data_IF_596001379868
#
_entry.id   IF_596001379868
#
_cell.length_a   1.000
_cell.length_b   1.000
_cell.length_c   1.000
_cell.angle_alpha   90.00
_cell.angle_beta   90.00
_cell.angle_gamma   90.00
#
_symmetry.space_group_name_H-M   'P 1'
#
loop_
_entity.id
_entity.type
_entity.pdbx_description
1 polymer ?
#
# COMPACT_ATOMS: atom_id res chain seq x y z
N UNK A 1 27.32 2.81 31.28
CA UNK A 1 27.15 2.48 30.32
C UNK A 1 25.95 1.80 29.62
N UNK A 2 25.17 0.45 30.77
CA UNK A 2 24.18 -0.31 30.03
C UNK A 2 23.07 0.23 30.08
N UNK A 3 22.94 1.37 31.05
CA UNK A 3 21.42 1.97 30.69
C UNK A 3 21.25 2.68 29.57
N UNK A 4 22.10 3.25 28.76
CA UNK A 4 22.11 4.22 27.75
C UNK A 4 22.07 2.86 26.42
N UNK A 5 22.72 1.89 26.85
CA UNK A 5 22.46 0.61 25.20
C UNK A 5 21.29 0.14 25.66
N UNK A 6 20.38 0.07 27.08
CA UNK A 6 18.86 -0.03 26.73
C UNK A 6 18.04 0.66 26.38
N UNK A 7 18.39 1.87 26.31
CA UNK A 7 17.33 3.32 25.96
C UNK A 7 17.53 3.02 24.48
N UNK A 8 18.88 3.06 24.06
CA UNK A 8 18.33 3.25 22.57
C UNK A 8 18.32 1.72 21.47
N UNK A 9 18.28 0.62 22.56
CA UNK A 9 18.11 -0.86 21.93
C UNK A 9 16.15 -0.38 21.70
N UNK A 10 15.53 0.19 22.92
CA UNK A 10 13.92 0.29 22.78
C UNK A 10 13.70 1.17 22.11
N UNK A 11 14.69 1.98 21.77
CA UNK A 11 14.10 3.25 20.26
C UNK A 11 13.79 2.67 19.55
N UNK A 12 14.55 2.31 18.80
CA UNK A 12 14.98 1.51 17.50
C UNK A 12 13.97 0.54 17.57
N UNK A 13 13.82 -0.34 18.08
CA UNK A 13 12.55 -1.38 18.38
C UNK A 13 11.10 -0.44 18.41
N UNK A 14 10.91 0.78 19.13
CA UNK A 14 9.82 1.07 18.77
C UNK A 14 9.22 2.21 17.25
N UNK A 15 10.79 2.56 17.10
CA UNK A 15 10.70 3.29 15.72
C UNK A 15 10.22 2.54 14.73
N UNK A 16 10.80 1.47 14.81
CA UNK A 16 10.68 0.28 13.27
C UNK A 16 9.52 -0.19 13.46
N UNK A 17 9.24 -0.39 14.10
CA UNK A 17 7.05 -0.94 14.91
C UNK A 17 6.56 0.01 14.47
N UNK A 18 7.12 1.38 14.61
CA UNK A 18 5.71 2.65 14.56
C UNK A 18 5.66 2.47 12.50
N UNK A 19 6.86 2.95 12.21
CA UNK A 19 7.43 3.31 10.84
C UNK A 19 6.85 2.04 9.90
N UNK A 20 6.74 1.07 10.68
CA UNK A 20 6.07 0.10 9.89
C UNK A 20 4.57 -0.02 9.95
N UNK A 21 3.71 0.49 11.42
CA UNK A 21 2.51 0.35 10.74
C UNK A 21 2.13 1.50 10.53
N UNK A 22 2.94 2.77 10.10
CA UNK A 22 2.56 3.39 9.70
C UNK A 22 2.70 3.69 8.45
N UNK A 23 3.76 3.50 7.72
CA UNK A 23 3.80 2.80 6.32
C UNK A 23 2.50 2.21 5.30
N UNK A 24 1.96 0.93 6.36
CA UNK A 24 0.93 -0.12 6.35
C UNK A 24 -0.07 0.58 5.94
N UNK A 25 -0.56 1.65 6.68
CA UNK A 25 -1.91 2.62 7.15
C UNK A 25 -1.53 3.43 6.06
N UNK A 26 -0.73 4.15 5.57
CA UNK A 26 -0.34 4.73 4.54
C UNK A 26 -0.89 4.57 3.44
N UNK A 27 -0.20 3.29 3.15
CA UNK A 27 -0.47 2.46 1.65
C UNK A 27 -2.06 2.20 1.34
N UNK A 28 -2.49 2.14 2.73
CA UNK A 28 -3.85 1.62 2.60
C UNK A 28 -4.91 2.74 2.05
N UNK A 29 -4.30 4.38 3.05
CA UNK A 29 -5.58 5.11 2.43
C UNK A 29 -5.41 5.01 0.89
N UNK A 30 -3.61 5.09 0.46
CA UNK A 30 -3.11 5.46 -0.91
C UNK A 30 -4.26 4.91 -1.57
N UNK A 31 -4.49 3.40 -1.36
CA UNK A 31 -5.34 2.28 -1.94
C UNK A 31 -6.94 2.40 -2.59
N UNK A 32 -7.49 3.47 -1.17
CA UNK A 32 -8.84 3.45 -1.10
C UNK A 32 -9.12 4.49 -1.24
N UNK A 33 -8.23 5.55 -0.98
CA UNK A 33 -8.29 6.56 -1.73
C UNK A 33 -8.28 6.58 -3.86
N UNK A 34 -7.18 5.72 -4.30
CA UNK A 34 -7.23 5.56 -5.71
C UNK A 34 -8.61 4.73 -5.84
N UNK A 35 -8.80 3.48 -5.30
CA UNK A 35 -10.36 3.62 -5.24
C UNK A 35 -11.48 4.36 -5.50
N UNK A 36 -11.53 5.16 -4.59
CA UNK A 36 -12.74 6.02 -4.19
C UNK A 36 -12.60 7.28 -5.68
N UNK A 37 -11.26 7.90 -6.23
CA UNK A 37 -10.84 8.45 -7.33
C UNK A 37 -11.89 7.63 -8.37
N UNK A 38 -11.27 6.28 -8.77
CA UNK A 38 -11.49 5.58 -9.98
C UNK A 38 -13.06 4.78 -10.19
N UNK A 39 -13.81 4.65 -8.88
CA UNK A 39 -14.87 4.51 -9.33
C UNK A 39 -16.35 5.67 -9.20
N UNK A 40 -15.49 7.10 -9.09
CA UNK A 40 -16.11 8.52 -8.63
C UNK A 40 -17.27 8.56 -7.66
N UNK A 41 -16.79 7.80 -6.49
CA UNK A 41 -17.82 7.55 -5.81
C UNK A 41 -17.31 8.81 -4.84
N UNK A 42 -16.54 9.85 -4.95
CA UNK A 42 -16.35 11.37 -4.31
C UNK A 42 -17.23 12.52 -5.58
N UNK A 43 -18.30 11.99 -6.31
CA UNK A 43 -19.12 12.34 -7.04
C UNK A 43 -18.86 12.27 -8.57
N UNK A 44 -19.86 12.38 -9.24
CA UNK A 44 -20.40 12.64 -10.88
C UNK A 44 -19.37 13.51 -11.74
N UNK A 45 -18.94 14.81 -10.96
CA UNK A 45 -18.23 15.65 -11.75
C UNK A 45 -16.78 15.44 -11.41
N UNK A 46 -16.03 16.17 -12.51
CA UNK A 46 -14.86 16.20 -12.66
C UNK A 46 -14.02 16.25 -11.34
N UNK A 47 -13.25 15.23 -10.96
CA UNK A 47 -12.72 15.13 -9.67
C UNK A 47 -11.98 16.30 -9.50
N UNK A 48 -11.55 17.34 -8.97
CA UNK A 48 -10.61 18.23 -8.86
C UNK A 48 -8.86 17.57 -8.57
N UNK A 49 -7.77 18.57 -8.97
CA UNK A 49 -7.02 18.51 -9.60
C UNK A 49 -5.93 17.87 -8.12
N UNK A 50 -6.51 18.49 -6.84
CA UNK A 50 -6.04 17.95 -5.72
C UNK A 50 -6.14 16.92 -5.00
N UNK A 51 -7.15 16.33 -5.44
CA UNK A 51 -7.62 14.84 -4.94
C UNK A 51 -6.47 13.79 -5.83
N UNK A 52 -6.00 13.83 -6.88
CA UNK A 52 -4.71 13.05 -7.57
C UNK A 52 -3.58 13.56 -6.50
N UNK A 53 -3.65 14.49 -5.86
CA UNK A 53 -2.35 15.04 -5.47
C UNK A 53 -2.15 14.81 -3.71
N UNK A 54 -3.90 14.21 -2.93
CA UNK A 54 -3.91 13.67 -2.43
C UNK A 54 -3.43 11.92 -2.15
N UNK A 55 -3.91 11.40 -2.98
CA UNK A 55 -3.39 10.07 -3.89
C UNK A 55 -1.58 9.73 -3.66
N UNK A 56 -1.15 10.91 -4.38
CA UNK A 56 0.52 10.99 -4.71
C UNK A 56 0.68 11.13 -2.82
N UNK A 57 0.28 12.11 -2.20
CA UNK A 57 0.60 12.18 -1.14
C UNK A 57 1.01 11.19 -0.37
N UNK A 58 0.21 10.46 -0.21
CA UNK A 58 -0.58 9.12 1.21
C UNK A 58 0.78 7.72 0.04
N UNK A 59 1.28 7.63 -1.22
CA UNK A 59 1.76 7.68 -1.84
C UNK A 59 3.84 7.58 -1.45
N UNK A 60 3.82 8.75 -1.68
CA UNK A 60 5.31 9.25 -1.89
C UNK A 60 5.21 8.81 0.29
N UNK A 61 4.43 9.18 1.41
CA UNK A 61 4.61 9.32 2.06
C UNK A 61 4.87 7.86 2.50
N UNK A 62 4.17 6.42 1.95
CA UNK A 62 4.11 5.24 2.41
C UNK A 62 5.36 4.81 1.83
N UNK A 63 6.24 5.28 0.68
CA UNK A 63 7.51 5.33 0.52
C UNK A 63 8.53 5.51 1.64
N UNK A 64 8.57 6.67 1.70
CA UNK A 64 9.42 7.29 3.13
C UNK A 64 9.21 6.64 4.42
N UNK A 65 8.00 6.27 4.61
CA UNK A 65 8.14 5.56 6.10
C UNK A 65 8.06 4.19 5.93
N UNK A 66 8.63 3.51 4.50
CA UNK A 66 8.93 2.29 4.47
C UNK A 66 10.26 2.19 4.35
N UNK A 67 11.08 3.49 3.69
CA UNK A 67 12.48 3.42 3.99
C UNK A 67 13.11 3.40 5.31
N UNK A 68 12.51 4.49 6.46
CA UNK A 68 12.60 4.48 7.40
C UNK A 68 12.57 3.34 8.37
N UNK A 69 11.56 2.47 8.18
CA UNK A 69 11.24 1.44 8.32
C UNK A 69 12.37 0.11 8.40
N UNK A 70 13.23 0.17 7.23
CA UNK A 70 14.19 -0.50 6.59
C UNK A 70 15.55 0.16 7.44
N UNK A 71 15.44 0.96 7.22
CA UNK A 71 16.76 1.65 7.37
C UNK A 71 16.86 1.43 9.14
N UNK A 72 15.74 1.82 10.04
CA UNK A 72 15.81 1.74 11.11
C UNK A 72 16.18 0.39 11.86
N UNK A 73 15.56 -1.03 10.96
CA UNK A 73 16.22 -2.64 11.13
C UNK A 73 17.37 -2.41 10.99
N UNK A 74 18.05 -1.94 10.44
CA UNK A 74 19.74 -2.06 10.27
C UNK A 74 20.01 -1.18 11.60
N UNK A 75 19.67 -0.55 12.72
CA UNK A 75 20.35 -0.26 13.68
C UNK A 75 19.45 -0.81 14.80
N UNK A 76 18.75 -1.63 14.99
CA UNK A 76 18.44 -2.57 16.16
C UNK A 76 19.82 -3.55 16.28
N UNK A 77 20.31 -3.54 17.63
CA UNK A 77 21.34 -4.59 17.88
C UNK A 77 20.75 -5.81 18.20
N UNK A 78 19.67 -6.24 18.50
CA UNK A 78 19.31 -7.37 18.76
C UNK A 78 19.48 -8.03 17.37
N UNK A 79 18.71 -7.68 16.23
CA UNK A 79 18.55 -8.37 14.79
C UNK A 79 20.52 -8.81 14.65
N UNK A 80 20.90 -7.81 14.81
CA UNK A 80 22.70 -7.96 14.29
C UNK A 80 23.38 -9.34 14.98
N UNK A 81 23.17 -9.14 16.20
CA UNK A 81 24.04 -9.85 17.81
C UNK A 81 23.31 -11.43 17.74
N UNK A 82 21.91 -11.45 17.82
CA UNK A 82 21.27 -12.84 17.90
C UNK A 82 21.55 -13.22 16.51
N UNK A 83 20.91 -12.90 15.66
CA UNK A 83 20.41 -13.58 14.05
C UNK A 83 21.33 -13.19 13.16
N UNK A 84 22.19 -12.32 13.20
CA UNK A 84 23.56 -12.30 12.55
C UNK A 84 22.94 -11.52 10.84
N UNK A 85 21.70 -10.85 11.35
CA UNK A 85 21.42 -9.94 10.19
C UNK A 85 22.44 -9.27 8.83
N UNK A 86 22.52 -9.34 8.27
CA UNK A 86 23.11 -8.30 7.23
C UNK A 86 21.86 -7.91 6.52
N UNK A 87 22.66 -6.90 5.70
CA UNK A 87 22.03 -6.18 4.54
C UNK A 87 21.48 -7.46 3.72
N UNK A 88 22.08 -7.80 2.46
CA UNK A 88 21.28 -8.77 1.93
C UNK A 88 20.24 -9.47 2.06
N UNK A 89 19.75 -9.67 3.48
CA UNK A 89 18.99 -9.94 3.98
C UNK A 89 17.42 -9.70 3.89
N UNK A 90 17.48 -8.01 3.95
CA UNK A 90 16.75 -7.46 3.89
C UNK A 90 16.46 -7.41 1.85
N UNK A 91 17.15 -7.45 1.38
CA UNK A 91 16.81 -7.41 -0.45
C UNK A 91 16.40 -9.12 -0.90
N UNK A 92 16.69 -10.40 -0.07
CA UNK A 92 16.30 -11.58 -0.56
C UNK A 92 15.63 -12.14 0.16
N UNK A 93 14.32 -12.56 -0.54
CA UNK A 93 13.30 -13.28 0.20
C UNK A 93 13.90 -14.91 0.82
N UNK A 94 12.83 -15.13 1.84
CA UNK A 94 13.87 -16.13 2.84
C UNK A 94 15.26 -16.38 3.09
N UNK A 95 15.76 -15.66 2.95
CA UNK A 95 17.88 -15.49 3.27
C UNK A 95 17.84 -14.71 5.21
N UNK A 96 16.77 -14.20 5.73
CA UNK A 96 16.62 -14.45 6.93
C UNK A 96 16.52 -15.46 7.74
N UNK A 97 17.26 -15.60 9.24
CA UNK A 97 17.09 -16.97 10.08
C UNK A 97 15.94 -16.43 10.63
N UNK A 98 15.43 -15.37 10.82
CA UNK A 98 14.31 -14.96 11.73
C UNK A 98 13.35 -14.39 10.67
N UNK A 99 12.34 -15.58 10.92
CA UNK A 99 11.10 -15.45 10.33
C UNK A 99 10.39 -15.30 9.03
N UNK A 100 11.58 -16.07 8.16
CA UNK A 100 12.15 -16.09 7.28
C UNK A 100 10.63 -15.78 5.83
N UNK A 101 9.50 -16.55 6.06
CA UNK A 101 8.23 -16.21 5.54
C UNK A 101 7.60 -15.25 5.82
N UNK A 102 7.32 -14.12 7.02
CA UNK A 102 6.71 -13.32 7.10
C UNK A 102 8.21 -11.75 6.25
N UNK A 103 9.19 -12.44 6.61
CA UNK A 103 10.02 -11.06 5.81
C UNK A 103 10.20 -11.28 4.44
N UNK A 104 10.14 -12.58 3.58
CA UNK A 104 9.33 -12.46 2.42
C UNK A 104 8.82 -11.80 1.39
N UNK A 105 7.59 -12.02 2.89
CA UNK A 105 6.16 -11.47 2.06
C UNK A 105 6.52 -9.60 2.21
N UNK A 106 7.41 -9.25 3.07
CA UNK A 106 7.44 -7.77 3.02
C UNK A 106 8.86 -6.93 2.09
N UNK A 107 9.49 -7.89 1.22
CA UNK A 107 10.61 -7.98 0.73
C UNK A 107 10.11 -7.84 -0.99
N UNK A 108 9.18 -8.93 -0.73
CA UNK A 108 8.02 -8.82 -2.24
C UNK A 108 7.29 -7.91 -2.02
N UNK A 109 6.61 -7.08 -1.49
CA UNK A 109 5.80 -5.97 -1.04
C UNK A 109 6.59 -4.87 -1.27
N UNK A 110 7.65 -4.98 -0.72
CA UNK A 110 8.95 -3.79 -1.06
C UNK A 110 9.32 -3.66 -2.49
N UNK A 111 9.32 -4.51 -3.18
CA UNK A 111 9.56 -4.57 -4.84
C UNK A 111 8.39 -4.45 -5.50
N UNK A 112 7.37 -4.52 -5.10
CA UNK A 112 5.88 -3.95 -5.71
C UNK A 112 5.47 -2.29 -5.57
N UNK A 113 5.81 -1.95 -4.82
CA UNK A 113 5.93 -0.52 -3.73
C UNK A 113 7.07 0.19 -4.50
N UNK A 114 7.92 -0.26 -4.92
CA UNK A 114 8.95 0.26 -6.26
C UNK A 114 8.68 0.29 -7.35
N UNK A 115 8.31 -0.77 -7.68
CA UNK A 115 7.56 -1.22 -9.36
C UNK A 115 6.33 -0.13 -9.59
N UNK A 116 5.58 0.11 -8.87
CA UNK A 116 3.89 1.05 -8.83
C UNK A 116 4.40 2.27 -8.58
N UNK A 117 5.35 3.00 -7.58
CA UNK A 117 5.61 4.04 -7.37
C UNK A 117 6.94 4.63 -8.81
N UNK A 118 7.63 3.91 -9.06
CA UNK A 118 8.52 4.46 -10.19
C UNK A 118 8.04 4.47 -11.25
N UNK A 119 7.10 3.81 -12.04
CA UNK A 119 6.47 3.75 -13.10
C UNK A 119 4.97 5.06 -12.97
N UNK A 120 4.58 5.12 -11.87
CA UNK A 120 3.26 6.01 -11.60
C UNK A 120 4.38 7.49 -11.85
N UNK A 121 5.55 7.48 -11.10
CA UNK A 121 6.45 9.03 -11.60
C UNK A 121 6.73 9.10 -12.98
N UNK A 122 6.95 7.73 -13.45
CA UNK A 122 7.06 7.89 -14.74
C UNK A 122 6.35 7.67 -15.94
N UNK A 123 4.97 7.77 -15.24
CA UNK A 123 3.79 7.48 -15.82
C UNK A 123 3.38 8.61 -17.33
N UNK A 124 4.13 9.78 -17.80
CA UNK A 124 4.53 10.69 -18.44
C UNK A 124 5.09 9.59 -20.00
N UNK A 125 5.61 8.75 -19.85
CA UNK A 125 6.71 8.31 -20.86
C UNK A 125 6.52 6.84 -21.00
N UNK A 126 5.35 6.26 -20.23
CA UNK A 126 5.10 4.92 -20.51
C UNK A 126 3.55 4.47 -21.23
N UNK A 127 3.83 3.45 -21.98
CA UNK A 127 2.08 3.18 -22.30
C UNK A 127 1.21 3.25 -21.35
N UNK A 128 0.51 3.96 -21.71
CA UNK A 128 -1.13 4.23 -20.60
C UNK A 128 -1.34 2.18 -20.24
N UNK A 129 -1.26 1.57 -21.34
CA UNK A 129 -2.04 -0.02 -20.58
C UNK A 129 -0.83 -0.31 -19.74
N UNK A 130 0.35 -0.48 -19.88
CA UNK A 130 1.62 -0.89 -19.30
C UNK A 130 1.26 -0.39 -18.21
N UNK A 131 1.58 1.09 -17.47
CA UNK A 131 1.54 1.43 -16.46
C UNK A 131 0.12 1.14 -15.84
N UNK A 132 -0.92 1.38 -16.50
CA UNK A 132 -2.06 -0.04 -15.59
C UNK A 132 -1.73 -1.08 -14.92
N UNK A 133 -1.40 -1.74 -15.79
CA UNK A 133 -1.10 -3.34 -15.13
C UNK A 133 -0.05 -3.16 -14.16
N UNK A 134 1.24 -2.17 -14.20
CA UNK A 134 1.68 -2.36 -13.12
C UNK A 134 1.11 -1.91 -11.81
N UNK A 135 0.38 -1.05 -12.41
CA UNK A 135 -0.69 -0.24 -11.01
C UNK A 135 -1.58 -1.13 -10.33
N UNK A 136 -1.91 -1.91 -11.34
CA UNK A 136 -2.66 -2.89 -10.47
C UNK A 136 -2.26 -3.92 -9.25
N UNK A 137 -1.26 -4.01 -9.64
CA UNK A 137 -0.29 -4.49 -8.67
C UNK A 137 -0.13 -4.36 -6.95
N UNK A 138 -0.43 -2.85 -6.79
CA UNK A 138 -0.89 -2.24 -5.76
C UNK A 138 -2.08 -3.30 -4.96
N UNK A 139 -2.80 -3.56 -5.31
CA UNK A 139 -3.58 -4.92 -4.46
C UNK A 139 -2.56 -5.74 -4.59
N UNK A 140 -1.99 -6.31 -4.97
CA UNK A 140 -1.22 -7.66 -4.17
C UNK A 140 -0.28 -7.23 -3.24
N UNK A 141 0.49 -5.92 -3.82
CA UNK A 141 1.50 -4.98 -2.77
C UNK A 141 0.43 -4.86 -1.28
N UNK A 142 -0.44 -4.23 -1.26
CA UNK A 142 -1.58 -4.21 -0.06
C UNK A 142 -1.42 -5.64 0.61
N UNK A 143 -1.89 -6.48 0.06
CA UNK A 143 -2.29 -7.23 0.42
C UNK A 143 -1.10 -8.56 1.32
N UNK A 144 0.31 -8.46 0.37
CA UNK A 144 1.56 -8.67 1.01
C UNK A 144 1.89 -8.22 1.96
N UNK A 145 1.64 -6.79 2.06
CA UNK A 145 1.88 -5.71 3.20
C UNK A 145 1.50 -6.01 4.33
N UNK A 146 0.02 -6.20 4.54
CA UNK A 146 -1.09 -6.34 5.48
C UNK A 146 -0.25 -8.32 5.74
N UNK A 147 -0.33 -8.97 5.18
CA UNK A 147 0.39 -10.40 5.75
C UNK A 147 1.97 -10.35 6.27
N UNK A 148 2.77 -9.49 5.97
CA UNK A 148 3.85 -9.19 6.37
C UNK A 148 3.75 -8.49 8.05
N UNK A 149 2.39 -7.66 8.15
CA UNK A 149 2.34 -6.96 9.47
C UNK A 149 1.77 -7.98 10.29
N UNK A 150 0.72 -8.69 10.10
CA UNK A 150 0.22 -9.74 11.01
C UNK A 150 1.05 -10.60 11.20
N UNK A 151 2.27 -11.34 10.45
CA UNK A 151 2.99 -12.05 10.85
C UNK A 151 4.45 -12.10 11.46
N UNK A 152 4.90 -11.19 10.68
CA UNK A 152 6.07 -10.45 10.95
C UNK A 152 6.09 -9.57 12.68
N UNK A 153 4.99 -8.96 13.23
CA UNK A 153 5.29 -8.30 14.01
C UNK A 153 4.68 -9.05 15.20
N UNK A 154 4.51 -7.98 16.35
CA UNK A 154 4.09 -9.04 18.08
C UNK A 154 3.34 -8.16 18.34
N UNK A 155 2.87 -7.23 17.54
CA UNK A 155 1.69 -6.32 17.74
C UNK A 155 0.40 -7.43 16.88
N UNK A 156 0.60 -8.51 16.42
CA UNK A 156 -0.68 -9.22 15.82
C UNK A 156 -1.64 -9.66 16.97
N UNK A 157 -1.37 -9.19 18.41
CA UNK A 157 -2.64 -9.39 19.02
C UNK A 157 -3.30 -8.11 19.87
N UNK A 158 -2.56 -7.06 18.94
CA UNK A 158 -3.61 -5.88 19.50
C UNK A 158 -4.48 -5.25 18.85
N UNK A 159 -6.21 -5.58 19.86
CA UNK A 159 -7.23 -5.00 19.07
C UNK A 159 -7.44 -4.14 17.84
N UNK A 160 -7.05 -3.01 18.21
CA UNK A 160 -6.69 -1.89 17.20
C UNK A 160 -6.13 -2.31 16.32
N UNK A 161 -5.01 -2.94 16.09
CA UNK A 161 -4.41 -3.20 14.72
C UNK A 161 -5.04 -3.78 14.30
N UNK A 162 -5.81 -4.95 15.03
CA UNK A 162 -6.75 -6.25 13.76
C UNK A 162 -8.23 -5.23 13.46
N UNK A 163 -9.09 -4.75 14.45
CA UNK A 163 -10.04 -3.59 13.57
C UNK A 163 -9.43 -2.54 12.69
N UNK A 164 -8.26 -2.31 12.68
CA UNK A 164 -7.65 -1.71 11.11
C UNK A 164 -7.58 -2.32 10.07
N UNK A 165 -6.92 -3.65 10.43
CA UNK A 165 -6.82 -4.01 9.42
C UNK A 165 -8.17 -4.84 8.94
N UNK A 166 -9.17 -5.04 9.47
CA UNK A 166 -10.41 -5.79 9.35
C UNK A 166 -11.05 -4.58 8.24
N UNK A 167 -10.99 -3.47 8.89
CA UNK A 167 -11.82 -2.26 8.04
C UNK A 167 -11.19 -1.70 7.03
N UNK A 168 -10.11 -2.00 7.05
CA UNK A 168 -9.20 -1.55 5.69
C UNK A 168 -9.70 -2.30 4.48
N UNK A 169 -9.45 -3.70 4.94
CA UNK A 169 -9.49 -4.88 3.80
C UNK A 169 -11.00 -4.47 3.62
N UNK A 170 -11.78 -4.65 4.07
CA UNK A 170 -13.13 -4.81 4.13
C UNK A 170 -13.49 -3.47 3.23
N UNK A 171 -12.94 -2.15 3.15
CA UNK A 171 -13.54 -1.32 2.81
C UNK A 171 -12.83 -1.51 1.16
N UNK A 172 -11.20 -2.11 0.64
CA UNK A 172 -10.76 -2.30 -0.14
C UNK A 172 -11.51 -3.47 -0.96
N UNK A 173 -11.78 -4.19 -0.45
CA UNK A 173 -12.85 -5.66 -1.12
C UNK A 173 -14.08 -4.88 -1.67
N UNK A 174 -14.78 -4.15 -0.55
CA UNK A 174 -15.83 -3.28 -1.05
C UNK A 174 -15.89 -2.42 -1.94
N UNK A 175 -14.87 -1.78 -1.67
CA UNK A 175 -14.87 -1.12 -3.63
C UNK A 175 -14.19 -1.06 -4.42
N UNK A 176 -13.77 -2.32 -4.22
CA UNK A 176 -13.34 -3.17 -5.39
C UNK A 176 -14.57 -3.83 -6.10
N UNK A 177 -15.46 -4.48 -5.57
CA UNK A 177 -16.70 -4.82 -5.80
C UNK A 177 -17.71 -3.99 -6.10
N UNK A 178 -17.67 -3.20 -5.90
CA UNK A 178 -18.33 -1.71 -6.71
C UNK A 178 -17.63 -1.06 -7.66
N UNK A 179 -16.69 -1.69 -7.76
CA UNK A 179 -15.73 -1.06 -9.11
C UNK A 179 -16.03 -1.55 -10.14
N UNK A 180 -16.00 -3.37 -9.93
CA UNK A 180 -16.56 -3.97 -10.91
C UNK A 180 -17.75 -4.01 -11.36
N UNK A 181 -18.88 -4.04 -10.45
CA UNK A 181 -20.46 -4.21 -10.49
C UNK A 181 -20.90 -2.82 -10.82
N UNK A 182 -20.53 -1.70 -10.49
CA UNK A 182 -21.09 -0.52 -10.34
C UNK A 182 -21.88 0.30 -11.72
N UNK A 183 -22.13 1.23 -11.88
CA UNK A 183 -23.25 1.93 -13.26
C UNK A 183 -22.51 2.37 -14.68
N UNK A 184 -21.33 1.85 -14.53
CA UNK A 184 -20.46 2.30 -15.94
C UNK A 184 -21.02 1.81 -16.96
N UNK A 185 -21.38 0.57 -17.16
CA UNK A 185 -21.85 0.30 -18.17
C UNK A 185 -23.52 0.45 -18.78
N UNK A 186 -24.11 0.38 -17.27
CA UNK A 186 -25.51 -0.18 -17.75
C UNK A 186 -26.63 1.63 -18.43
N UNK A 187 -25.68 2.50 -17.74
CA UNK A 187 -25.90 3.87 -19.03
C UNK A 187 -25.39 4.16 -20.27
N UNK A 188 -24.05 3.86 -20.75
CA UNK A 188 -23.80 4.00 -21.42
C UNK A 188 -24.52 3.15 -22.88
N UNK A 189 -25.25 1.87 -22.59
CA UNK A 189 -26.32 1.27 -23.33
C UNK A 189 -27.92 1.96 -23.41
N UNK A 190 -28.25 2.98 -22.61
CA UNK A 190 -29.41 3.47 -22.44
C UNK A 190 -28.96 4.86 -23.40
N UNK A 191 -27.86 5.59 -23.82
CA UNK A 191 -27.34 6.46 -24.16
C UNK A 191 -27.39 6.89 -25.36
N UNK A 192 -26.97 5.47 -26.08
CA UNK A 192 -27.27 5.33 -27.40
C UNK A 192 -28.52 4.26 -27.85
N UNK A 193 -29.51 4.29 -27.86
CA UNK A 193 -30.85 4.06 -27.80
C UNK A 193 -31.42 4.91 -29.24
N UNK A 194 -31.71 4.46 -30.33
CA UNK A 194 -31.77 5.45 -31.56
C UNK A 194 -32.98 6.78 -30.93
N UNK A 195 -32.08 8.31 -31.05
CA UNK A 195 -32.75 8.95 -31.30
C UNK A 195 -33.50 9.15 -32.17
N UNK A 196 -35.26 9.20 -31.35
CA UNK A 196 -36.45 9.87 -32.07
C UNK A 196 -35.75 11.12 -33.11
N UNK A 197 -35.92 11.02 -34.18
CA UNK A 197 -36.32 11.78 -34.86
C UNK A 197 -37.64 12.80 -34.79
N UNK A 198 -37.38 13.83 -34.27
CA UNK A 198 -38.84 14.77 -34.11
C UNK A 198 -38.77 14.96 -35.49
N UNK A 199 -40.37 15.13 -36.31
CA UNK A 199 -40.50 15.85 -37.11
C UNK A 199 -40.33 17.22 -37.04
N UNK A 200 -39.84 17.80 -38.47
CA UNK A 200 -39.61 19.15 -38.64
C UNK A 200 -41.13 19.39 -39.25
N UNK A 201 -41.88 20.85 -38.17
CA UNK A 201 -42.58 21.32 -38.25
C UNK A 201 -41.58 23.30 -38.91
#
# INVERSE_FOLDING_TARGET
MTQLVFGATKVWWYVSRSTGIVAWALLALAVLWGLALSTRALGRKTPAPWLLDVHRFFGGLAVIFTIIHFVTLSFDPYMSTTYGYKITQAFVPFASKWKPGPMAWGIVAFYLLLAVELTSLLKKRLPQKFWRGVHMASYALYAMATIHLLTAGTERQNPLLRWSVLVTVGAVVFFTVYRIIGPGRAESVKQSGPKKSSPAN
#
